data_IF_931922640373
#
_entry.id   IF_931922640373
#
_cell.length_a   1.000
_cell.length_b   1.000
_cell.length_c   1.000
_cell.angle_alpha   90.00
_cell.angle_beta   90.00
_cell.angle_gamma   90.00
#
_symmetry.space_group_name_H-M   'P 1'
#
loop_
_entity.id
_entity.type
_entity.pdbx_description
1 polymer ?
#
# COMPACT_ATOMS: atom_id res chain seq x y z
N UNK A 1 -24.28 -9.49 -7.67
CA UNK A 1 -23.61 -10.36 -6.69
C UNK A 1 -22.33 -10.55 -7.68
N UNK A 2 -20.97 -9.74 -7.49
CA UNK A 2 -20.05 -10.07 -7.48
C UNK A 2 -19.52 -11.49 -7.33
N UNK A 3 -18.93 -12.25 -8.16
CA UNK A 3 -18.00 -14.02 -7.64
C UNK A 3 -17.05 -13.64 -7.21
N UNK A 4 -16.17 -14.42 -6.21
CA UNK A 4 -15.14 -14.30 -5.46
C UNK A 4 -13.92 -14.06 -6.61
N UNK A 5 -14.01 -14.77 -7.72
CA UNK A 5 -13.51 -14.74 -9.05
C UNK A 5 -12.69 -13.27 -9.37
N UNK A 6 -14.08 -12.28 -8.85
CA UNK A 6 -14.16 -11.03 -9.30
C UNK A 6 -13.30 -9.91 -8.14
N UNK A 7 -13.14 -10.50 -7.45
CA UNK A 7 -12.58 -9.64 -6.23
C UNK A 7 -11.18 -9.79 -6.35
N UNK A 8 -10.64 -11.37 -6.36
CA UNK A 8 -9.16 -11.71 -6.73
C UNK A 8 -8.54 -10.81 -8.16
N UNK A 9 -9.40 -10.50 -8.91
CA UNK A 9 -8.86 -10.00 -10.20
C UNK A 9 -9.02 -8.52 -10.16
N UNK A 10 -9.83 -7.84 -9.05
CA UNK A 10 -9.63 -6.49 -9.13
C UNK A 10 -8.22 -6.76 -7.84
N UNK A 11 -8.02 -7.16 -7.13
CA UNK A 11 -7.03 -6.65 -5.95
C UNK A 11 -5.54 -6.81 -6.77
N UNK A 12 -5.79 -7.86 -7.90
CA UNK A 12 -4.02 -7.60 -8.34
C UNK A 12 -3.89 -6.55 -9.14
N UNK A 13 -5.27 -6.28 -9.71
CA UNK A 13 -5.32 -4.49 -10.84
C UNK A 13 -4.76 -3.67 -9.94
N UNK A 14 -4.95 -3.21 -8.36
CA UNK A 14 -5.00 -2.36 -7.48
C UNK A 14 -3.63 -3.10 -7.38
N UNK A 15 -2.88 -3.94 -7.29
CA UNK A 15 -1.33 -4.28 -6.84
C UNK A 15 -0.64 -3.72 -7.82
N UNK A 16 -0.82 -3.58 -9.48
CA UNK A 16 -0.17 -3.08 -10.38
C UNK A 16 -0.31 -1.60 -9.92
N UNK A 17 -1.30 -1.28 -10.01
CA UNK A 17 -1.39 -0.02 -9.87
C UNK A 17 -0.48 0.66 -8.58
N UNK A 18 -0.63 0.22 -7.33
CA UNK A 18 0.21 0.40 -6.78
C UNK A 18 1.58 0.69 -6.45
N UNK A 19 1.79 -0.68 -7.31
CA UNK A 19 3.66 -0.89 -7.44
C UNK A 19 4.17 0.58 -8.32
N UNK A 20 3.31 1.38 -9.33
CA UNK A 20 4.09 2.56 -9.76
C UNK A 20 3.93 3.59 -8.44
N UNK A 21 3.52 3.63 -7.82
CA UNK A 21 3.03 4.96 -6.32
C UNK A 21 4.29 4.94 -5.61
N UNK A 22 4.88 5.71 -5.44
CA UNK A 22 5.91 6.27 -4.21
C UNK A 22 4.92 6.46 -2.79
N UNK A 23 5.51 6.33 -1.76
CA UNK A 23 5.21 6.29 -0.29
C UNK A 23 3.89 7.18 -0.52
N UNK A 24 4.51 8.72 -0.52
CA UNK A 24 3.45 9.78 -0.53
C UNK A 24 1.90 9.60 -1.46
N UNK A 25 2.51 8.80 -2.59
CA UNK A 25 0.90 8.68 -3.02
C UNK A 25 0.37 8.04 -2.89
N UNK A 26 1.01 6.75 -2.10
CA UNK A 26 0.27 5.62 -2.32
C UNK A 26 -0.33 6.08 -0.83
N UNK A 27 -0.25 6.48 -0.02
CA UNK A 27 -0.58 7.22 1.28
C UNK A 27 -1.48 8.00 1.22
N UNK A 28 -1.37 9.03 0.34
CA UNK A 28 -3.10 9.74 0.11
C UNK A 28 -4.01 9.37 -0.75
N UNK A 29 -3.54 8.46 -2.02
CA UNK A 29 -4.64 7.25 -1.74
C UNK A 29 -5.47 6.65 -0.85
N UNK A 30 -4.58 6.20 -0.42
CA UNK A 30 -5.42 5.34 1.72
C UNK A 30 -5.87 6.31 2.65
N UNK A 31 -5.62 7.31 2.11
CA UNK A 31 -6.20 8.77 3.11
C UNK A 31 -7.43 9.24 2.52
N UNK A 32 -7.58 8.71 0.89
CA UNK A 32 -8.84 9.19 0.18
C UNK A 32 -9.48 7.84 0.41
N UNK A 33 -9.59 6.73 0.36
CA UNK A 33 -10.32 5.47 0.73
C UNK A 33 -10.63 5.42 2.05
N UNK A 34 -9.76 5.42 3.23
CA UNK A 34 -10.12 5.68 4.49
C UNK A 34 -11.13 6.88 4.55
N UNK A 35 -11.19 8.26 3.88
CA UNK A 35 -12.43 9.18 4.46
C UNK A 35 -13.61 8.91 4.02
N UNK A 36 -13.58 8.19 2.67
CA UNK A 36 -14.78 7.34 1.98
C UNK A 36 -15.29 6.13 2.95
N UNK A 37 -14.87 5.47 3.63
CA UNK A 37 -14.90 4.32 4.73
C UNK A 37 -15.69 4.94 5.73
N UNK A 38 -15.09 5.89 6.00
CA UNK A 38 -15.76 6.52 7.57
C UNK A 38 -16.51 7.80 7.37
N UNK A 39 -16.73 7.46 6.01
CA UNK A 39 -18.46 8.04 5.52
C UNK A 39 -19.50 7.16 6.08
N UNK A 40 -20.90 7.97 6.45
CA UNK A 40 -22.02 6.96 6.51
C UNK A 40 -22.89 6.80 5.31
N UNK A 41 -21.66 6.88 3.82
CA UNK A 41 -22.50 6.96 2.90
C UNK A 41 -21.80 5.41 1.74
N UNK A 42 -20.51 4.89 2.16
CA UNK A 42 -20.56 3.41 1.40
C UNK A 42 -21.63 2.61 1.70
N UNK A 43 -21.98 1.91 1.01
CA UNK A 43 -23.18 0.82 0.81
C UNK A 43 -22.56 -0.61 1.35
N UNK A 44 -22.90 -1.54 2.31
CA UNK A 44 -22.28 -2.33 2.69
C UNK A 44 -22.01 -3.40 1.73
N UNK A 45 -22.41 -3.47 0.38
CA UNK A 45 -22.06 -4.43 -0.78
C UNK A 45 -20.72 -4.25 -0.80
N UNK A 46 -20.38 -2.80 -0.92
CA UNK A 46 -18.94 -2.37 -1.21
C UNK A 46 -17.92 -2.09 -0.27
N UNK A 47 -18.30 -1.62 1.25
CA UNK A 47 -17.15 -2.27 2.18
C UNK A 47 -16.44 -3.06 2.20
N UNK A 48 -16.65 -4.89 1.43
CA UNK A 48 -15.47 -5.26 1.53
C UNK A 48 -14.45 -5.29 0.31
N UNK A 49 -15.09 -4.50 -0.90
CA UNK A 49 -14.25 -4.16 -1.51
C UNK A 49 -13.48 -2.84 -1.36
N UNK A 50 -13.84 -1.88 -0.95
CA UNK A 50 -12.97 -0.50 -0.37
C UNK A 50 -12.26 -1.13 0.47
N UNK A 51 -12.24 -1.85 1.93
CA UNK A 51 -11.64 -2.53 2.70
C UNK A 51 -10.39 -3.40 1.69
N UNK A 52 -10.35 -3.86 1.07
CA UNK A 52 -9.49 -5.01 0.17
C UNK A 52 -8.19 -4.03 -0.53
N UNK A 53 -9.48 -2.83 -0.93
CA UNK A 53 -8.32 -1.84 -1.90
C UNK A 53 -7.54 -1.36 -1.19
N UNK A 54 -8.13 -0.79 -0.17
CA UNK A 54 -7.06 -0.36 1.31
C UNK A 54 -6.09 -1.01 2.03
N UNK A 55 -6.27 -2.11 2.13
CA UNK A 55 -5.32 -3.21 2.70
C UNK A 55 -4.08 -3.60 1.49
N UNK A 56 -4.52 -3.31 -0.13
CA UNK A 56 -3.16 -3.21 -0.83
C UNK A 56 -2.30 -1.58 -1.00
N UNK A 57 -3.09 -0.73 -0.67
CA UNK A 57 -1.91 0.84 -0.69
C UNK A 57 -1.16 0.19 1.02
N UNK A 58 -2.06 -0.07 1.90
CA UNK A 58 -1.26 -0.12 2.75
C UNK A 58 0.19 -1.35 3.10
N UNK A 59 -0.13 -2.14 2.34
CA UNK A 59 0.66 -3.64 1.95
C UNK A 59 2.06 -2.41 1.26
N UNK A 60 1.74 -1.93 0.36
CA UNK A 60 2.52 -1.20 -0.89
C UNK A 60 3.41 -0.24 0.02
N UNK A 61 2.57 0.95 0.72
CA UNK A 61 3.13 1.72 1.99
C UNK A 61 4.37 1.21 3.13
N UNK A 62 4.10 0.14 3.80
CA UNK A 62 4.53 -0.79 4.31
C UNK A 62 5.62 -1.58 4.13
N UNK A 63 5.57 -2.09 2.54
CA UNK A 63 6.87 -2.38 1.35
C UNK A 63 8.14 -1.31 1.84
N UNK A 64 7.86 0.16 1.32
CA UNK A 64 8.78 0.77 0.88
C UNK A 64 9.07 1.55 2.38
N UNK A 65 8.39 1.48 3.15
CA UNK A 65 9.00 1.70 4.46
C UNK A 65 10.03 0.49 5.11
N UNK A 66 9.86 -0.44 4.91
CA UNK A 66 11.03 -1.90 5.17
C UNK A 66 11.87 -2.26 4.08
N UNK A 67 12.07 -1.27 2.65
CA UNK A 67 13.42 -1.10 1.84
C UNK A 67 14.24 0.00 2.23
N UNK A 68 13.11 1.18 2.69
CA UNK A 68 13.92 1.97 3.30
C UNK A 68 14.69 2.27 4.88
N UNK A 69 14.05 1.56 5.55
CA UNK A 69 14.74 0.63 7.00
C UNK A 69 16.03 -0.32 6.68
N UNK A 70 15.90 -0.45 5.76
CA UNK A 70 16.95 -1.71 5.38
C UNK A 70 18.14 -1.45 4.90
N UNK A 71 17.83 0.28 3.77
CA UNK A 71 19.10 0.84 3.14
C UNK A 71 19.43 1.50 4.29
N UNK A 72 19.15 1.99 5.54
CA UNK A 72 19.69 3.12 6.57
C UNK A 72 20.59 1.71 7.46
N UNK A 73 19.84 0.55 7.77
CA UNK A 73 20.54 0.02 8.38
C UNK A 73 21.69 -0.74 7.66
N UNK A 74 21.97 -0.75 6.86
CA UNK A 74 23.15 -0.91 5.52
C UNK A 74 24.09 0.49 5.66
N UNK A 75 24.07 1.44 6.18
CA UNK A 75 25.06 2.67 5.97
C UNK A 75 25.92 2.62 7.02
N UNK A 76 26.83 2.77 7.04
CA UNK A 76 27.73 3.44 8.10
C UNK A 76 27.60 4.65 8.96
N UNK A 77 27.16 4.51 10.53
CA UNK A 77 26.57 5.53 10.95
C UNK A 77 27.69 7.04 10.88
N UNK A 78 29.38 6.62 10.33
CA UNK A 78 30.07 7.79 10.06
C UNK A 78 30.06 8.18 8.95
N UNK A 79 29.89 7.66 7.84
CA UNK A 79 29.80 7.98 6.76
C UNK A 79 29.06 8.53 6.07
N UNK A 80 28.00 7.82 6.57
CA UNK A 80 26.21 7.16 5.71
C UNK A 80 26.28 6.81 4.23
N UNK A 81 27.64 5.80 4.13
CA UNK A 81 27.65 5.26 3.03
C UNK A 81 27.13 4.02 2.99
N UNK A 82 26.90 2.70 2.58
CA UNK A 82 26.61 1.65 1.96
C UNK A 82 27.47 0.94 2.51
N UNK A 83 27.48 -0.18 4.03
CA UNK A 83 28.64 -1.05 4.55
C UNK A 83 28.99 -2.07 3.64
N UNK A 84 30.04 -1.83 2.22
CA UNK A 84 30.57 -2.94 1.71
C UNK A 84 30.64 -4.28 2.45
N UNK A 85 29.74 -5.05 3.26
CA UNK A 85 30.71 -6.28 4.15
C UNK A 85 29.72 -7.44 2.94
N UNK A 86 30.32 -7.63 2.22
CA UNK A 86 30.08 -9.00 1.25
C UNK A 86 31.24 -9.82 1.08
#
# INVERSE_FOLDING_TARGET
>A
MSQPNDLQAQIETWREDAAGLSYEEALQALDLLLAELQSDTVPLAELQQRVAHGEVYLDHCESLLKSVERAVDTLDPDSLEPTTDA
#
